data_IF_752297118645
#
_entry.id   IF_752297118645
#
_cell.length_a   1.000
_cell.length_b   1.000
_cell.length_c   1.000
_cell.angle_alpha   90.00
_cell.angle_beta   90.00
_cell.angle_gamma   90.00
#
_symmetry.space_group_name_H-M   'P 1'
#
loop_
_entity.id
_entity.type
_entity.pdbx_description
1 polymer ?
#
# COMPACT_ATOMS: atom_id res chain seq x y z
N UNK A 1 4.27 4.65 -6.36
CA UNK A 1 2.54 4.37 -6.53
C UNK A 1 2.96 2.82 -5.96
N UNK A 2 1.73 2.91 -4.69
CA UNK A 2 1.28 1.39 -3.88
C UNK A 2 0.70 1.00 -5.19
N UNK A 3 0.91 -0.44 -5.49
CA UNK A 3 -0.11 -1.08 -6.22
C UNK A 3 -1.02 -2.15 -5.36
N UNK A 4 -0.72 -2.49 -4.74
CA UNK A 4 -1.23 -3.36 -3.69
C UNK A 4 -1.91 -3.16 -2.28
N UNK A 5 -3.21 -3.41 -1.82
CA UNK A 5 -3.33 -3.32 -0.38
C UNK A 5 -2.45 -4.04 0.31
N UNK A 6 -1.95 -3.24 1.15
CA UNK A 6 -1.17 -3.98 2.33
C UNK A 6 -1.42 -3.67 3.20
N UNK A 7 -1.78 -4.44 4.63
CA UNK A 7 -1.72 -4.18 5.79
C UNK A 7 -0.92 -3.12 6.62
N UNK A 8 -2.17 -2.34 7.02
CA UNK A 8 -1.56 -1.52 8.39
C UNK A 8 -1.18 -0.22 7.07
N UNK A 9 -1.46 -0.11 5.96
CA UNK A 9 -1.28 1.03 4.95
C UNK A 9 -1.46 2.54 5.45
N UNK A 10 -2.78 2.78 5.96
CA UNK A 10 -3.18 4.02 7.21
C UNK A 10 -2.34 4.47 7.93
N UNK A 11 -1.58 3.82 8.50
CA UNK A 11 -0.30 4.07 9.77
C UNK A 11 1.08 4.07 8.80
N UNK A 12 1.37 3.00 8.36
CA UNK A 12 2.40 3.46 7.24
C UNK A 12 2.31 4.98 6.72
N UNK A 13 1.35 4.63 6.02
CA UNK A 13 1.44 6.84 5.19
C UNK A 13 1.43 7.76 6.45
N UNK A 14 0.69 7.59 7.54
CA UNK A 14 1.33 8.34 8.81
C UNK A 14 2.55 8.43 9.05
N UNK A 15 2.96 7.44 9.75
CA UNK A 15 4.76 7.28 9.64
C UNK A 15 5.42 8.05 9.05
N UNK A 16 5.42 7.37 7.83
CA UNK A 16 6.36 8.56 6.86
C UNK A 16 5.75 10.17 6.90
N UNK A 17 4.55 10.65 7.00
CA UNK A 17 4.99 12.09 7.12
C UNK A 17 5.13 12.76 8.09
N UNK A 18 5.10 11.89 9.61
CA UNK A 18 5.24 12.24 10.55
C UNK A 18 6.99 12.22 10.55
N UNK A 19 7.90 11.27 9.97
CA UNK A 19 9.44 11.32 9.67
C UNK A 19 9.58 12.13 8.85
N UNK A 20 9.11 12.73 7.53
CA UNK A 20 9.59 13.83 6.57
C UNK A 20 8.76 14.68 7.74
N UNK A 21 8.33 14.92 8.71
CA UNK A 21 7.96 16.18 9.12
C UNK A 21 9.11 16.71 10.25
N UNK A 22 9.16 15.56 10.73
CA UNK A 22 10.51 15.30 11.90
C UNK A 22 12.16 15.58 11.19
N UNK A 23 12.11 15.53 10.29
CA UNK A 23 13.75 15.18 9.48
C UNK A 23 14.12 16.33 9.23
N UNK A 24 13.61 17.42 9.30
CA UNK A 24 14.86 19.01 8.89
C UNK A 24 15.22 18.82 10.61
N UNK A 25 14.72 18.60 11.96
CA UNK A 25 14.83 18.76 13.45
C UNK A 25 16.32 19.02 13.22
N UNK A 26 16.86 20.06 13.79
CA UNK A 26 17.54 20.69 14.28
C UNK A 26 18.77 20.89 12.76
N UNK A 27 18.26 20.92 11.89
CA UNK A 27 19.10 20.95 10.40
C UNK A 27 19.89 22.84 10.68
N UNK A 28 20.90 22.80 11.10
CA UNK A 28 21.93 23.73 11.39
C UNK A 28 22.00 24.13 9.87
N UNK A 29 21.82 23.52 8.50
CA UNK A 29 22.34 24.59 7.70
C UNK A 29 20.48 25.07 6.45
N UNK A 30 19.54 24.83 7.57
CA UNK A 30 17.89 25.76 7.24
C UNK A 30 18.03 26.59 7.63
N UNK A 31 17.95 27.76 6.26
CA UNK A 31 17.58 29.16 6.65
C UNK A 31 16.54 29.87 7.68
N UNK A 32 15.91 29.06 8.24
CA UNK A 32 15.20 29.43 9.83
C UNK A 32 15.55 28.44 11.15
N UNK A 33 17.07 28.11 10.89
CA UNK A 33 17.77 27.54 11.93
C UNK A 33 17.61 28.36 13.07
N UNK A 34 17.53 28.03 14.60
CA UNK A 34 17.73 28.94 15.89
C UNK A 34 18.18 28.34 16.59
N UNK A 35 19.75 29.14 16.95
CA UNK A 35 20.76 28.39 18.20
C UNK A 35 19.96 27.67 19.09
N UNK A 36 19.14 28.49 19.68
CA UNK A 36 18.18 27.87 20.70
C UNK A 36 17.12 27.22 20.79
N UNK A 37 16.79 26.76 19.36
CA UNK A 37 15.56 26.19 19.24
C UNK A 37 15.22 25.23 18.29
N UNK A 38 15.58 24.44 18.26
CA UNK A 38 15.71 23.57 17.54
C UNK A 38 15.10 22.95 16.27
N UNK A 39 13.08 22.88 17.01
CA UNK A 39 11.97 22.81 16.38
C UNK A 39 12.10 24.38 15.45
N UNK A 40 12.66 25.23 14.85
CA UNK A 40 12.70 26.20 14.03
C UNK A 40 12.84 26.03 12.87
N UNK A 41 13.62 24.82 12.64
CA UNK A 41 13.94 24.01 11.31
C UNK A 41 12.74 23.33 11.08
N UNK A 42 11.39 22.89 11.58
CA UNK A 42 10.61 22.08 11.53
C UNK A 42 9.80 23.17 10.01
N UNK A 43 9.19 21.83 9.19
CA UNK A 43 9.06 22.44 7.92
C UNK A 43 7.62 21.50 7.84
N UNK A 44 6.08 22.01 6.96
CA UNK A 44 5.22 21.37 6.59
C UNK A 44 5.37 20.45 5.93
N UNK A 45 5.05 19.31 6.17
CA UNK A 45 5.21 18.14 5.48
C UNK A 45 3.32 17.74 4.29
N UNK A 46 4.07 17.10 3.38
CA UNK A 46 2.97 16.65 2.74
C UNK A 46 3.54 15.40 1.94
N UNK A 47 2.04 14.61 2.55
CA UNK A 47 2.58 13.01 2.28
C UNK A 47 1.71 12.43 0.87
N UNK A 48 2.17 12.60 -0.34
CA UNK A 48 1.17 12.07 -1.35
C UNK A 48 1.15 10.63 -1.82
N UNK A 49 0.15 10.12 -1.93
CA UNK A 49 -0.28 8.89 -1.42
C UNK A 49 -1.08 8.51 -3.15
N UNK A 50 -0.43 8.12 -3.95
CA UNK A 50 -1.25 7.41 -5.11
C UNK A 50 -1.26 6.18 -5.26
N UNK A 51 -2.79 5.39 -5.23
CA UNK A 51 -3.37 3.94 -4.72
C UNK A 51 -3.95 3.51 -6.04
N UNK A 52 -3.75 2.38 -6.19
CA UNK A 52 -4.69 1.48 -7.10
C UNK A 52 -5.50 0.43 -6.49
N UNK A 53 -6.03 0.45 -5.59
CA UNK A 53 -6.99 0.27 -5.08
C UNK A 53 -8.02 1.24 -3.80
N UNK A 54 -9.29 0.68 -3.63
CA UNK A 54 -10.45 1.28 -2.38
C UNK A 54 -9.74 1.29 -1.64
N UNK A 55 -9.53 2.55 -0.80
CA UNK A 55 -8.89 2.85 0.18
C UNK A 55 -10.07 3.63 0.73
N UNK A 56 -10.98 4.26 0.80
CA UNK A 56 -11.94 5.32 0.75
C UNK A 56 -13.43 4.20 0.59
N UNK A 57 -14.88 4.88 0.73
CA UNK A 57 -16.03 4.32 -0.01
C UNK A 57 -15.66 4.84 -1.44
N UNK A 58 -16.62 4.18 -1.98
CA UNK A 58 -16.28 4.60 -4.06
C UNK A 58 -17.61 5.52 -4.32
N UNK A 59 -18.35 5.93 -3.47
CA UNK A 59 -19.54 7.01 -3.74
C UNK A 59 -18.43 8.39 -3.13
N UNK A 60 -17.24 8.53 -2.27
CA UNK A 60 -16.27 9.62 -1.95
C UNK A 60 -15.59 9.74 -3.28
N UNK A 61 -14.96 11.06 -3.20
CA UNK A 61 -13.97 11.62 -4.30
C UNK A 61 -12.75 10.74 -4.23
N UNK A 62 -12.17 10.43 -5.24
CA UNK A 62 -11.05 10.00 -6.13
C UNK A 62 -10.05 10.65 -4.85
N UNK A 63 -9.86 12.07 -5.04
CA UNK A 63 -9.08 12.49 -3.92
C UNK A 63 -9.31 13.15 -2.83
N UNK A 64 -8.93 12.24 -1.74
CA UNK A 64 -8.74 11.95 -0.30
C UNK A 64 -7.56 13.56 -0.19
N UNK A 65 -7.85 14.56 0.55
CA UNK A 65 -6.75 15.64 1.72
C UNK A 65 -7.25 15.63 2.87
N UNK A 66 -6.68 14.80 3.49
CA UNK A 66 -6.56 14.81 5.35
C UNK A 66 -5.62 15.83 5.59
N UNK A 67 -6.47 16.21 7.14
CA UNK A 67 -4.97 17.37 7.70
C UNK A 67 -6.02 17.42 8.97
N UNK A 68 -5.26 17.95 10.04
CA UNK A 68 -5.67 17.84 11.61
C UNK A 68 -6.62 18.52 11.47
N UNK A 69 -7.52 18.34 12.77
CA UNK A 69 -8.53 19.55 12.68
C UNK A 69 -8.91 19.36 13.97
N UNK A 70 -9.57 20.38 15.14
CA UNK A 70 -10.23 20.72 16.17
C UNK A 70 -12.10 19.44 16.59
N UNK A 71 -11.69 18.51 17.12
CA UNK A 71 -12.98 17.49 16.80
C UNK A 71 -14.63 18.56 17.05
N UNK A 72 -14.39 19.56 18.74
CA UNK A 72 -15.54 20.42 18.68
C UNK A 72 -15.89 21.27 17.76
N UNK A 73 -14.68 21.98 16.89
CA UNK A 73 -15.02 23.64 16.45
C UNK A 73 -14.74 23.54 14.88
N UNK A 74 -13.88 21.96 14.73
CA UNK A 74 -13.49 22.16 13.00
C UNK A 74 -12.83 22.82 12.65
N UNK A 75 -12.37 23.81 13.58
CA UNK A 75 -11.14 24.25 13.22
C UNK A 75 -9.68 24.05 12.56
N UNK A 76 -9.20 24.29 11.55
CA UNK A 76 -8.36 23.57 11.47
C UNK A 76 -6.72 23.18 12.08
N UNK A 77 -6.25 22.91 12.70
CA UNK A 77 -4.56 22.67 13.33
C UNK A 77 -3.88 23.51 12.46
N UNK A 78 -3.09 24.98 12.73
CA UNK A 78 -1.93 25.44 11.86
C UNK A 78 -0.49 25.93 12.41
N UNK A 79 0.13 25.54 11.74
CA UNK A 79 1.63 26.24 12.05
C UNK A 79 1.68 27.71 12.30
N UNK A 80 2.64 28.35 13.46
CA UNK A 80 2.92 29.26 13.47
C UNK A 80 2.73 30.67 11.96
N UNK A 81 3.21 30.22 10.85
CA UNK A 81 2.71 31.16 9.63
C UNK A 81 1.43 30.74 8.94
N UNK A 82 -0.19 30.06 9.92
CA UNK A 82 -1.33 30.16 9.32
C UNK A 82 -1.04 28.68 8.35
N UNK A 83 -0.42 27.89 8.11
CA UNK A 83 0.00 26.83 7.17
C UNK A 83 -0.37 25.52 7.39
N UNK A 84 -1.02 24.68 7.17
CA UNK A 84 -1.21 23.36 7.53
C UNK A 84 0.13 22.51 7.41
N UNK A 85 0.26 21.78 8.78
CA UNK A 85 1.83 21.34 9.31
C UNK A 85 1.67 19.63 9.02
N UNK A 86 0.61 19.18 8.53
CA UNK A 86 0.34 17.78 7.79
C UNK A 86 -0.77 18.05 7.20
N UNK A 87 -0.35 17.33 5.85
CA UNK A 87 -1.15 17.14 4.47
C UNK A 87 -0.88 15.75 3.94
N UNK A 88 -1.94 14.72 4.52
CA UNK A 88 -2.29 13.39 3.92
C UNK A 88 -2.99 13.58 2.41
N UNK A 89 -2.61 13.30 1.26
CA UNK A 89 -3.22 13.18 0.25
C UNK A 89 -3.71 11.73 -0.20
N UNK A 90 -4.15 11.32 -0.59
CA UNK A 90 -4.60 10.00 -1.07
C UNK A 90 -5.51 10.16 -2.81
N UNK A 91 -4.47 9.76 -3.82
CA UNK A 91 -5.35 10.11 -5.23
C UNK A 91 -5.58 8.58 -5.56
N UNK A 92 -6.95 7.90 -5.55
CA UNK A 92 -6.96 6.46 -5.91
C UNK A 92 -7.44 6.56 -7.64
N UNK A 93 -6.24 5.70 -8.02
CA UNK A 93 -6.37 5.18 -9.62
C UNK A 93 -7.37 4.79 -9.61
N UNK A 94 -8.60 3.94 -9.15
CA UNK A 94 -9.83 3.07 -9.25
C UNK A 94 -10.83 3.33 -9.06
N UNK A 95 -10.87 4.86 -7.86
CA UNK A 95 -12.23 5.40 -7.70
C UNK A 95 -12.47 6.25 -9.01
N UNK A 96 -13.55 6.33 -9.95
CA UNK A 96 -14.43 6.78 -10.95
C UNK A 96 -15.31 8.23 -10.43
N UNK A 97 -15.54 8.21 -9.16
CA UNK A 97 -16.13 9.76 -8.60
C UNK A 97 -15.11 10.75 -8.60
N UNK A 98 -14.58 11.24 -9.56
CA UNK A 98 -13.67 12.46 -9.80
C UNK A 98 -14.75 13.37 -11.05
N UNK A 99 -14.59 14.77 -10.69
CA UNK A 99 -15.14 15.69 -12.01
C UNK A 99 -13.92 15.36 -13.10
N UNK A 100 -14.65 15.13 -14.12
CA UNK A 100 -13.94 15.14 -15.29
C UNK A 100 -13.48 16.11 -15.97
N UNK A 101 -12.44 16.33 -16.79
CA UNK A 101 -10.91 17.45 -17.27
C UNK A 101 -10.76 18.64 -16.05
N UNK A 102 -11.07 17.88 -14.93
CA UNK A 102 -10.06 18.43 -13.68
C UNK A 102 -8.84 18.29 -13.53
N UNK A 103 -8.04 19.36 -12.95
CA UNK A 103 -6.71 19.02 -12.93
C UNK A 103 -6.20 17.55 -11.91
N UNK A 104 -7.12 17.12 -11.59
CA UNK A 104 -6.66 15.75 -10.69
C UNK A 104 -7.06 14.63 -11.63
N UNK A 105 -8.37 14.73 -12.05
CA UNK A 105 -8.81 13.99 -13.20
C UNK A 105 -7.53 13.35 -14.94
N UNK A 106 -6.69 14.33 -15.20
CA UNK A 106 -5.66 14.44 -15.81
C UNK A 106 -4.74 14.22 -15.46
N UNK A 107 -4.08 13.88 -13.79
CA UNK A 107 -3.27 13.39 -13.49
C UNK A 107 -3.37 11.92 -13.01
N UNK A 108 -4.67 12.34 -13.03
CA UNK A 108 -5.36 10.75 -12.26
C UNK A 108 -4.85 9.63 -14.30
N UNK A 109 -5.26 10.28 -15.30
CA UNK A 109 -5.04 9.55 -16.76
C UNK A 109 -3.97 9.14 -16.84
N UNK A 110 -3.22 10.33 -16.61
CA UNK A 110 -1.57 10.30 -16.79
C UNK A 110 -1.07 9.10 -15.71
N UNK A 111 -1.29 9.06 -14.79
CA UNK A 111 -0.95 8.03 -13.89
C UNK A 111 -1.28 6.30 -14.49
N UNK A 112 -2.19 6.16 -15.07
CA UNK A 112 -2.66 5.00 -15.50
C UNK A 112 -2.72 4.93 -16.91
N UNK A 113 -2.13 5.83 -18.14
CA UNK A 113 -1.95 5.15 -19.07
C UNK A 113 -0.61 5.57 -19.55
N UNK A 114 0.22 6.90 -18.55
CA UNK A 114 0.98 7.72 -19.38
C UNK A 114 1.07 8.66 -20.68
N UNK A 115 -0.20 8.50 -20.27
CA UNK A 115 -0.64 9.76 -22.08
C UNK A 115 -0.94 11.10 -21.17
N UNK A 116 -1.34 11.91 -22.19
CA UNK A 116 -1.38 13.45 -21.72
C UNK A 116 -2.30 13.62 -22.69
N UNK A 117 -3.05 14.52 -22.76
CA UNK A 117 -4.39 14.84 -23.71
C UNK A 117 -3.94 15.73 -24.11
N UNK A 118 -4.17 16.27 -25.71
CA UNK A 118 -3.53 17.19 -26.19
C UNK A 118 -3.52 18.49 -25.96
N UNK A 119 -5.14 18.70 -25.23
CA UNK A 119 -5.83 19.47 -24.07
C UNK A 119 -5.31 20.10 -22.60
N UNK A 120 -4.77 18.71 -22.26
CA UNK A 120 -4.40 18.57 -21.51
C UNK A 120 -3.11 20.19 -20.60
N UNK A 121 -3.03 20.48 -19.44
CA UNK A 121 -2.27 21.56 -18.66
C UNK A 121 -0.93 21.63 -19.19
N UNK A 122 -0.15 22.59 -19.49
CA UNK A 122 1.40 22.54 -19.73
C UNK A 122 2.37 21.86 -18.62
N UNK A 123 1.76 21.53 -17.47
CA UNK A 123 2.48 20.53 -16.17
C UNK A 123 2.84 19.38 -16.37
N UNK A 124 1.74 18.90 -17.13
CA UNK A 124 1.63 17.69 -17.56
C UNK A 124 2.28 17.01 -18.75
N UNK A 125 2.47 18.19 -19.77
CA UNK A 125 3.15 17.72 -21.10
C UNK A 125 4.60 17.47 -20.43
N UNK A 126 4.71 18.56 -19.78
CA UNK A 126 6.45 18.33 -19.00
C UNK A 126 6.54 17.36 -18.08
N UNK A 127 5.74 17.16 -17.18
CA UNK A 127 5.61 15.79 -16.74
C UNK A 127 6.14 14.47 -17.42
N UNK A 128 5.20 14.02 -18.77
CA UNK A 128 5.23 13.53 -19.58
C UNK A 128 6.85 13.34 -20.50
N UNK A 129 7.04 14.76 -20.49
CA UNK A 129 9.26 14.46 -21.19
C UNK A 129 9.49 13.70 -20.09
N UNK A 130 9.44 14.61 -18.75
CA UNK A 130 10.39 14.11 -17.85
C UNK A 130 10.75 12.66 -18.05
N UNK A 131 9.56 12.17 -17.90
CA UNK A 131 8.97 10.13 -17.95
C UNK A 131 9.38 9.26 -19.04
N UNK A 132 9.41 10.39 -20.15
CA UNK A 132 9.79 9.71 -20.99
C UNK A 132 11.20 8.98 -21.29
N UNK A 133 11.50 7.19 -21.08
CA UNK A 133 12.45 6.49 -21.19
C UNK A 133 13.56 6.95 -22.15
N UNK A 134 13.63 7.36 -23.25
CA UNK A 134 14.39 7.49 -24.36
C UNK A 134 14.85 9.15 -23.86
N UNK A 135 14.39 9.72 -22.91
CA UNK A 135 15.04 11.05 -22.41
C UNK A 135 16.14 10.68 -21.17
N UNK A 136 15.80 9.73 -20.68
CA UNK A 136 16.21 9.15 -19.81
C UNK A 136 17.60 8.81 -19.42
N UNK A 137 18.61 9.39 -18.58
CA UNK A 137 20.16 9.25 -18.64
C UNK A 137 20.50 7.34 -18.19
N UNK A 138 21.72 6.99 -18.43
CA UNK A 138 21.89 5.43 -18.24
C UNK A 138 21.98 4.87 -16.58
N UNK A 139 22.00 5.78 -15.80
CA UNK A 139 21.68 5.69 -14.49
C UNK A 139 20.35 5.53 -13.96
N UNK A 140 19.26 6.43 -14.40
CA UNK A 140 17.75 6.11 -14.73
C UNK A 140 17.45 5.17 -15.32
N UNK A 141 17.92 4.84 -16.27
CA UNK A 141 17.13 3.21 -17.07
C UNK A 141 17.65 2.26 -16.55
N UNK A 142 18.96 2.76 -15.68
CA UNK A 142 19.29 1.43 -14.35
C UNK A 142 18.44 0.65 -13.55
N UNK A 143 17.98 2.18 -13.30
CA UNK A 143 17.44 2.44 -11.46
C UNK A 143 15.81 1.56 -11.98
N UNK A 144 15.23 2.04 -12.88
CA UNK A 144 14.35 1.62 -13.47
C UNK A 144 14.35 0.16 -13.45
N UNK A 145 15.35 -0.55 -14.45
CA UNK A 145 15.20 -1.99 -14.68
C UNK A 145 15.76 -2.75 -13.32
N UNK A 146 16.14 -2.26 -12.44
CA UNK A 146 16.61 -2.86 -10.83
C UNK A 146 14.75 -2.73 -10.30
N UNK A 147 14.36 -1.97 -9.79
CA UNK A 147 12.78 -1.71 -9.99
C UNK A 147 11.77 -2.58 -10.73
N UNK A 148 11.97 -2.69 -11.87
CA UNK A 148 11.40 -3.70 -12.64
C UNK A 148 11.61 -5.46 -12.39
N UNK A 149 12.83 -5.63 -12.30
CA UNK A 149 13.51 -6.68 -11.91
C UNK A 149 13.50 -6.85 -10.65
N UNK A 150 13.25 -6.37 -9.77
CA UNK A 150 13.25 -6.72 -8.28
C UNK A 150 10.79 -6.53 -7.90
N UNK A 151 10.54 -5.83 -8.96
CA UNK A 151 8.68 -5.93 -9.25
C UNK A 151 8.53 -7.81 -9.36
N UNK A 152 9.55 -8.31 -10.62
CA UNK A 152 9.39 -9.76 -11.20
C UNK A 152 9.71 -10.22 -10.16
N UNK A 153 11.27 -10.66 -9.53
CA UNK A 153 11.62 -11.65 -8.23
C UNK A 153 10.75 -11.58 -7.03
N UNK A 154 10.23 -10.15 -6.74
CA UNK A 154 8.55 -10.03 -5.59
C UNK A 154 7.29 -11.22 -6.17
N UNK A 155 7.38 -10.78 -7.47
CA UNK A 155 5.75 -11.82 -8.09
C UNK A 155 5.51 -12.72 -7.93
N UNK A 156 7.52 -13.38 -8.11
CA UNK A 156 7.09 -15.23 -8.31
C UNK A 156 7.60 -15.32 -7.27
N UNK A 157 8.04 -14.68 -5.87
CA UNK A 157 8.41 -15.36 -4.18
C UNK A 157 6.56 -15.36 -4.12
N UNK A 158 6.01 -14.22 -4.29
CA UNK A 158 4.47 -14.64 -3.88
C UNK A 158 3.44 -15.54 -4.48
N UNK A 159 3.68 -15.43 -5.63
CA UNK A 159 3.19 -16.56 -6.40
C UNK A 159 3.60 -17.86 -5.33
N UNK A 160 4.55 -18.19 -4.94
CA UNK A 160 5.30 -19.42 -4.80
C UNK A 160 4.64 -19.30 -3.21
N UNK A 161 4.83 -18.88 -2.44
CA UNK A 161 4.48 -18.36 -0.95
C UNK A 161 2.76 -18.83 -1.17
N UNK A 162 1.99 -18.29 -2.06
CA UNK A 162 0.98 -18.53 -2.37
C UNK A 162 0.21 -20.12 -2.27
N UNK A 163 1.63 -20.52 -3.35
CA UNK A 163 1.04 -22.29 -3.61
C UNK A 163 1.14 -22.74 -1.98
N UNK A 164 2.49 -22.73 -1.79
CA UNK A 164 2.60 -23.22 -0.76
C UNK A 164 1.71 -23.10 0.44
N UNK A 165 1.60 -22.22 0.68
CA UNK A 165 0.46 -21.94 1.97
C UNK A 165 -1.13 -22.62 1.70
N UNK A 166 -1.41 -22.55 0.31
CA UNK A 166 -2.70 -23.44 -0.32
C UNK A 166 -2.05 -25.28 -0.05
N UNK A 167 -1.74 -25.45 -0.32
CA UNK A 167 -0.84 -26.75 0.21
C UNK A 167 -0.89 -27.38 1.54
N UNK A 168 -0.30 -26.34 2.26
CA UNK A 168 -0.26 -26.19 3.38
C UNK A 168 -1.83 -26.59 4.37
N UNK A 169 -2.18 -25.66 3.66
CA UNK A 169 -3.67 -25.35 4.69
C UNK A 169 -4.40 -26.19 4.02
N UNK A 170 -4.83 -27.01 3.15
CA UNK A 170 -5.20 -28.48 2.98
C UNK A 170 -4.52 -29.67 3.21
N UNK A 171 -3.24 -29.59 3.49
CA UNK A 171 -2.95 -30.59 4.30
C UNK A 171 -3.16 -30.18 6.04
N UNK A 172 -3.25 -29.41 6.25
CA UNK A 172 -3.94 -29.00 7.76
C UNK A 172 -5.27 -29.14 8.00
N UNK A 173 -6.17 -28.73 6.94
CA UNK A 173 -7.48 -29.07 7.19
C UNK A 173 -8.06 -30.66 6.69
N UNK A 174 -7.07 -31.50 6.54
CA UNK A 174 -7.62 -32.97 6.49
C UNK A 174 -7.15 -33.12 7.40
N UNK A 175 -5.76 -33.07 8.30
CA UNK A 175 -5.67 -33.65 9.28
C UNK A 175 -6.54 -33.30 10.81
N UNK A 176 -6.98 -31.96 10.54
CA UNK A 176 -8.08 -31.57 11.64
C UNK A 176 -9.46 -31.84 11.73
N UNK A 177 -9.97 -31.87 10.39
CA UNK A 177 -11.20 -32.61 9.64
C UNK A 177 -11.26 -34.40 9.82
N UNK A 178 -9.89 -35.20 10.00
CA UNK A 178 -9.41 -36.32 10.41
C UNK A 178 -9.54 -36.47 11.58
N UNK A 179 -8.98 -36.16 12.71
CA UNK A 179 -9.05 -36.21 13.88
C UNK A 179 -10.40 -35.80 14.60
N UNK A 180 -11.54 -34.79 14.19
CA UNK A 180 -12.52 -34.53 14.21
C UNK A 180 -13.72 -36.12 13.56
N UNK A 181 -13.44 -36.46 13.09
CA UNK A 181 -14.01 -37.93 12.58
C UNK A 181 -13.92 -38.42 13.43
N UNK A 182 -12.14 -38.86 13.91
CA UNK A 182 -12.41 -40.34 15.09
C UNK A 182 -12.61 -39.84 16.32
N UNK A 183 -12.69 -38.52 16.32
CA UNK A 183 -13.42 -38.18 17.76
C UNK A 183 -14.71 -38.27 17.60
N UNK A 184 -15.69 -38.69 16.64
CA UNK A 184 -16.63 -38.42 16.33
C UNK A 184 -17.57 -40.02 16.36
N UNK A 185 -16.26 -41.25 16.60
CA UNK A 185 -16.44 -42.44 16.60
C UNK A 185 -16.71 -43.12 15.27
N UNK A 186 -15.82 -42.63 14.24
CA UNK A 186 -15.71 -43.00 12.87
C UNK A 186 -14.58 -44.06 12.40
N UNK A 187 -14.22 -45.03 11.72
CA UNK A 187 -13.99 -46.15 11.58
C UNK A 187 -12.35 -45.14 10.75
N UNK A 188 -11.27 -45.70 11.29
CA UNK A 188 -9.76 -45.40 10.27
C UNK A 188 -10.17 -45.31 8.46
N UNK A 189 -10.80 -46.32 7.92
CA UNK A 189 -11.29 -46.72 6.96
C UNK A 189 -12.51 -45.31 6.54
N UNK A 190 -13.46 -45.30 6.95
CA UNK A 190 -14.20 -43.97 6.89
C UNK A 190 -13.73 -42.48 6.48
N UNK A 191 -12.93 -42.26 7.74
CA UNK A 191 -11.93 -41.10 8.22
C UNK A 191 -11.25 -41.02 6.64
N UNK A 192 -10.39 -41.61 6.11
CA UNK A 192 -9.40 -41.36 5.37
C UNK A 192 -10.22 -41.68 4.03
N UNK A 193 -11.50 -42.44 3.67
CA UNK A 193 -12.63 -42.04 2.77
C UNK A 193 -12.87 -40.83 2.46
N UNK A 194 -13.44 -39.82 3.37
CA UNK A 194 -13.86 -38.75 3.82
C UNK A 194 -12.71 -37.60 3.89
N UNK A 195 -11.23 -37.91 4.10
CA UNK A 195 -11.09 -36.97 4.31
C UNK A 195 -9.63 -36.57 2.86
N UNK A 196 -9.55 -37.41 2.12
CA UNK A 196 -8.50 -38.26 1.48
C UNK A 196 -7.29 -38.76 1.51
N UNK A 197 -6.87 -38.85 3.32
CA UNK A 197 -5.81 -39.00 3.84
C UNK A 197 -5.62 -40.91 3.56
N UNK A 198 -4.82 -41.35 3.75
CA UNK A 198 -4.07 -43.10 3.56
C UNK A 198 -4.62 -43.68 5.33
N UNK A 199 -5.18 -44.70 5.54
CA UNK A 199 -5.69 -45.31 5.83
C UNK A 199 -4.56 -45.10 7.17
N UNK A 200 -2.96 -45.98 6.50
CA UNK A 200 -2.18 -45.56 7.25
C UNK A 200 -1.65 -44.02 8.18
N UNK A 201 -1.94 -42.77 7.65
CA UNK A 201 -2.39 -41.77 8.17
C UNK A 201 -3.13 -41.68 9.54
N UNK A 202 -4.29 -41.83 9.21
CA UNK A 202 -5.44 -42.05 9.94
C UNK A 202 -4.91 -42.81 11.14
N UNK A 203 -4.57 -44.17 10.91
CA UNK A 203 -4.22 -45.03 12.02
C UNK A 203 -3.38 -44.23 13.17
N UNK A 204 -2.16 -43.86 12.46
CA UNK A 204 -1.40 -42.95 13.25
C UNK A 204 -1.47 -41.89 14.11
N UNK A 205 -2.47 -40.97 13.25
CA UNK A 205 -3.45 -40.01 14.07
C UNK A 205 -3.99 -40.72 15.11
N UNK A 206 -4.88 -41.74 15.10
CA UNK A 206 -5.44 -42.64 16.03
C UNK A 206 -5.05 -43.11 17.50
N UNK A 207 -3.67 -43.59 16.94
CA UNK A 207 -2.65 -43.75 17.62
C UNK A 207 -2.11 -42.37 18.73
N UNK A 208 -1.93 -41.56 18.37
CA UNK A 208 -1.51 -40.18 18.85
C UNK A 208 -3.22 -39.63 19.84
N UNK A 209 -4.05 -40.05 19.42
CA UNK A 209 -5.19 -39.53 20.22
C UNK A 209 -5.69 -40.04 21.60
N UNK A 210 -4.94 -41.47 21.35
CA UNK A 210 -4.90 -42.26 22.71
C UNK A 210 -4.33 -41.61 24.37
#
# INVERSE_FOLDING_TARGET
MQVRSHDFFRERAVFYLSAAYASPYGDEDAEAFEEDNQFSTLRAAYGINIIDFHMFPKDEDALQNISYHNDKTHRPFLGSQGQKIHRLCFLSLKNKNIETDSPVYHWQQFFKTGQVAEHAPQYLKDAQKKVNYYSLNEEEKKMIMRVDKGRAIRNAELSTARREGREEGQTKNKVETAINFLKMGLSPEQVAQGTGLSVGQVKELERQLE
#
